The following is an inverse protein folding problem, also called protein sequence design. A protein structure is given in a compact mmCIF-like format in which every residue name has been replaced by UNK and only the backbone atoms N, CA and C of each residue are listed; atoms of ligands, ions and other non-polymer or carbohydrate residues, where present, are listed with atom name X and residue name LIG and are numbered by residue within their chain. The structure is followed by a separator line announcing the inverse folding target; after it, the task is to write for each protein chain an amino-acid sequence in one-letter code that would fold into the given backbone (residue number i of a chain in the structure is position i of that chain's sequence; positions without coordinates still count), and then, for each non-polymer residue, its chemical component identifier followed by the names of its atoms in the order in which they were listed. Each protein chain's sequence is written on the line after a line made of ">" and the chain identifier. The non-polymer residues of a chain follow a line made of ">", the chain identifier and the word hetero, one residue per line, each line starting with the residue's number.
data_IF_322352311080
#
_entry.id   IF_322352311080
#
_cell.length_a   1.000
_cell.length_b   1.000
_cell.length_c   1.000
_cell.angle_alpha   90.00
_cell.angle_beta   90.00
_cell.angle_gamma   90.00
#
_symmetry.space_group_name_H-M   'P 1'
#
loop_
_entity.id
_entity.type
_entity.pdbx_description
1 polymer ?
#
# COMPACT_ATOMS: atom_id res chain seq x y z
N UNK A 1 9.60 29.20 -5.13
CA UNK A 1 10.96 29.96 -4.93
C UNK A 1 12.22 29.64 -5.35
N UNK A 2 12.43 28.32 -5.23
CA UNK A 2 13.93 27.90 -5.73
C UNK A 2 13.90 28.16 -7.22
N UNK A 3 13.25 27.52 -7.83
CA UNK A 3 13.14 27.37 -9.28
C UNK A 3 12.95 28.70 -10.17
N UNK A 4 12.36 29.84 -9.35
CA UNK A 4 12.40 31.27 -10.00
C UNK A 4 13.66 31.96 -9.33
N UNK A 5 14.30 31.35 -8.31
CA UNK A 5 15.71 32.18 -8.21
C UNK A 5 16.83 32.06 -8.89
N UNK A 6 16.85 30.20 -9.41
CA UNK A 6 17.41 29.43 -10.77
C UNK A 6 17.12 30.19 -11.62
N UNK A 7 15.96 30.48 -12.58
CA UNK A 7 15.70 30.80 -13.24
C UNK A 7 15.88 32.54 -13.33
N UNK A 8 15.86 33.19 -12.73
CA UNK A 8 15.97 34.70 -12.08
C UNK A 8 18.03 34.73 -12.58
N UNK A 9 19.03 34.06 -11.96
CA UNK A 9 20.01 34.06 -11.89
C UNK A 9 20.85 33.30 -13.35
N UNK A 10 20.17 33.13 -14.44
CA UNK A 10 20.95 32.27 -15.27
C UNK A 10 19.70 32.74 -16.87
N UNK A 11 20.51 33.12 -17.68
CA UNK A 11 20.16 33.21 -18.94
C UNK A 11 19.66 31.56 -19.76
N UNK A 12 20.22 30.65 -19.17
CA UNK A 12 19.85 29.32 -19.58
C UNK A 12 20.01 28.42 -18.86
N UNK A 13 19.23 28.11 -18.15
CA UNK A 13 19.23 26.69 -16.82
C UNK A 13 17.68 26.12 -16.94
N UNK A 14 18.10 25.31 -18.12
CA UNK A 14 17.43 24.36 -18.31
C UNK A 14 16.76 23.09 -17.20
N UNK A 15 15.25 23.64 -16.34
CA UNK A 15 15.12 23.08 -15.59
C UNK A 15 13.87 21.90 -16.27
N UNK A 16 14.04 20.67 -15.94
CA UNK A 16 13.19 19.94 -16.38
C UNK A 16 12.26 19.00 -15.60
N UNK A 17 10.97 19.32 -15.18
CA UNK A 17 9.95 19.01 -14.51
C UNK A 17 9.00 17.96 -15.64
N UNK A 18 9.73 16.09 -14.63
CA UNK A 18 8.83 15.44 -15.31
C UNK A 18 7.83 14.83 -14.34
N UNK A 19 6.33 14.32 -14.56
CA UNK A 19 5.11 14.01 -13.91
C UNK A 19 4.02 13.51 -14.59
N UNK A 20 3.25 12.59 -13.98
CA UNK A 20 2.18 12.59 -14.63
C UNK A 20 1.30 13.01 -13.96
N UNK A 21 -0.36 14.03 -14.48
CA UNK A 21 -0.88 13.85 -13.34
C UNK A 21 -2.08 12.72 -12.85
N UNK A 22 -2.55 12.01 -14.25
CA UNK A 22 -3.11 11.01 -14.27
C UNK A 22 -2.66 9.77 -12.89
N UNK A 23 -1.57 9.76 -12.51
CA UNK A 23 -1.45 8.96 -11.66
C UNK A 23 -0.85 9.79 -9.91
N UNK A 24 -2.00 11.02 -10.00
CA UNK A 24 -1.62 11.49 -8.74
C UNK A 24 -3.28 11.10 -7.94
N UNK A 25 -2.46 10.16 -7.38
CA UNK A 25 -3.42 8.94 -6.17
C UNK A 25 -3.43 9.54 -4.65
N UNK A 26 -2.33 10.00 -5.09
CA UNK A 26 -2.73 10.53 -2.78
C UNK A 26 -2.82 12.27 -2.78
N UNK A 27 -4.20 12.63 -2.86
CA UNK A 27 -5.00 13.36 -2.80
C UNK A 27 -5.08 13.73 -1.02
N UNK A 28 -5.57 12.51 -0.78
CA UNK A 28 -5.73 12.50 0.57
C UNK A 28 -4.63 12.78 1.66
N UNK A 29 -3.36 12.70 1.05
CA UNK A 29 -2.36 12.81 1.73
C UNK A 29 -1.64 14.67 1.11
N UNK A 30 -2.65 15.49 0.94
CA UNK A 30 -2.21 16.22 0.30
C UNK A 30 -1.39 16.33 -1.01
N UNK A 31 -1.66 15.18 -1.84
CA UNK A 31 -1.12 15.61 -3.17
C UNK A 31 -2.26 15.92 -3.96
N UNK A 32 -1.11 17.13 -4.50
CA UNK A 32 -2.15 17.96 -5.38
C UNK A 32 -1.87 17.83 -7.09
N UNK A 33 -2.59 17.22 -7.41
CA UNK A 33 -2.16 16.97 -9.33
C UNK A 33 -2.26 18.81 -10.00
N UNK A 34 -3.00 19.78 -9.37
CA UNK A 34 -3.55 20.85 -10.13
C UNK A 34 -1.33 21.34 -10.30
N UNK A 35 -0.62 21.33 -9.03
CA UNK A 35 0.69 22.15 -9.19
C UNK A 35 1.08 21.63 -10.86
N UNK A 36 1.22 20.46 -11.28
CA UNK A 36 1.96 20.04 -12.47
C UNK A 36 0.79 20.43 -13.65
N UNK A 37 -0.51 20.17 -13.53
CA UNK A 37 -1.25 20.81 -14.66
C UNK A 37 -1.93 22.20 -14.70
N UNK A 38 -1.27 23.31 -13.94
CA UNK A 38 -1.63 24.38 -13.51
C UNK A 38 -0.64 25.42 -13.24
N UNK A 39 -0.45 25.37 -11.77
CA UNK A 39 0.22 26.16 -11.00
C UNK A 39 1.81 26.33 -11.62
N UNK A 40 2.31 24.94 -12.05
CA UNK A 40 4.07 25.68 -12.61
C UNK A 40 3.67 26.30 -13.63
N UNK A 41 3.34 26.91 -14.55
CA UNK A 41 2.75 27.30 -15.46
C UNK A 41 2.38 29.05 -15.46
N UNK A 42 1.72 28.83 -13.92
CA UNK A 42 0.90 30.51 -13.76
C UNK A 42 2.24 30.57 -13.09
N UNK A 43 3.04 29.96 -12.16
CA UNK A 43 4.48 30.45 -11.03
C UNK A 43 5.47 31.12 -11.90
N UNK A 44 5.64 30.06 -13.31
CA UNK A 44 6.87 29.96 -14.17
C UNK A 44 6.71 31.36 -15.42
N UNK A 45 5.49 31.09 -16.10
CA UNK A 45 5.12 32.27 -16.76
C UNK A 45 4.81 30.79 -17.83
N UNK A 46 3.69 31.46 -18.54
CA UNK A 46 3.40 30.22 -19.74
C UNK A 46 4.40 30.40 -20.98
N UNK A 47 5.34 31.50 -21.41
CA UNK A 47 6.21 31.96 -22.21
C UNK A 47 7.64 30.90 -21.90
N UNK A 48 7.89 30.75 -20.88
CA UNK A 48 9.11 30.39 -20.65
C UNK A 48 8.93 29.01 -20.39
N UNK A 49 7.85 28.21 -20.85
CA UNK A 49 7.36 26.39 -20.66
C UNK A 49 7.28 25.80 -21.82
N UNK A 50 8.08 24.91 -22.41
CA UNK A 50 7.90 23.96 -23.40
C UNK A 50 7.62 22.89 -22.50
N UNK A 51 6.42 22.43 -22.74
CA UNK A 51 5.24 21.02 -22.72
C UNK A 51 5.43 20.29 -24.07
N UNK A 52 6.36 19.12 -23.00
CA UNK A 52 5.94 18.13 -23.78
C UNK A 52 5.57 16.46 -23.39
N UNK A 53 4.61 15.82 -23.89
CA UNK A 53 4.14 14.72 -23.91
C UNK A 53 5.03 13.54 -24.34
N UNK A 54 5.07 12.58 -23.85
CA UNK A 54 5.74 11.09 -24.05
C UNK A 54 4.81 10.63 -23.87
N UNK A 55 4.44 10.10 -25.24
CA UNK A 55 3.75 9.07 -25.69
C UNK A 55 4.09 7.75 -25.94
N UNK A 56 5.16 7.21 -25.89
CA UNK A 56 5.74 5.78 -26.12
C UNK A 56 5.63 5.50 -25.06
N UNK A 57 5.16 3.66 -24.68
CA UNK A 57 4.98 2.85 -23.94
C UNK A 57 6.23 1.97 -23.79
N UNK A 58 7.29 2.15 -23.21
CA UNK A 58 8.53 1.46 -23.06
C UNK A 58 8.47 -0.25 -22.34
N UNK A 59 7.53 0.29 -21.50
CA UNK A 59 7.67 -0.62 -19.99
C UNK A 59 6.70 -2.19 -20.48
N UNK A 60 5.26 -1.98 -21.11
CA UNK A 60 4.81 -2.82 -21.23
C UNK A 60 4.27 -3.57 -22.90
N UNK A 61 4.17 -4.58 -23.02
CA UNK A 61 3.79 -5.32 -24.11
C UNK A 61 2.81 -4.58 -24.89
N UNK A 62 2.60 -5.15 -26.09
CA UNK A 62 1.60 -3.94 -27.25
C UNK A 62 0.63 -4.45 -26.94
N UNK A 63 -0.43 -5.72 -26.58
CA UNK A 63 -1.20 -6.23 -25.80
C UNK A 63 -2.13 -5.38 -24.73
N UNK A 64 -1.16 -5.18 -24.14
CA UNK A 64 -1.38 -4.42 -22.55
C UNK A 64 -1.59 -3.12 -22.80
N UNK A 65 -0.91 -2.40 -23.78
CA UNK A 65 -0.93 -0.94 -24.07
C UNK A 65 -1.84 -0.66 -24.64
N UNK A 66 -2.58 -1.55 -25.91
CA UNK A 66 -3.61 -1.59 -26.55
C UNK A 66 -4.88 -1.70 -25.76
N UNK A 67 -4.85 -2.46 -24.84
CA UNK A 67 -5.88 -2.77 -23.93
C UNK A 67 -6.51 -2.34 -23.15
N UNK A 68 -5.29 -1.18 -22.31
CA UNK A 68 -5.42 -0.16 -21.51
C UNK A 68 -5.89 0.83 -22.28
N UNK A 69 -5.46 1.70 -23.39
CA UNK A 69 -6.06 2.58 -24.24
C UNK A 69 -7.11 2.48 -24.61
N UNK A 70 -7.50 1.29 -24.52
CA UNK A 70 -9.11 1.09 -25.59
C UNK A 70 -10.32 1.11 -24.01
N UNK A 71 -10.00 0.32 -22.66
CA UNK A 71 -10.23 0.55 -21.50
C UNK A 71 -10.35 2.25 -20.97
N UNK A 72 -9.19 2.86 -21.07
CA UNK A 72 -9.53 3.93 -20.15
C UNK A 72 -10.40 5.02 -21.23
N UNK A 73 -9.91 5.08 -22.65
CA UNK A 73 -11.29 5.52 -23.61
C UNK A 73 -13.00 4.94 -23.36
N UNK A 74 -12.82 4.05 -23.27
CA UNK A 74 -14.44 3.56 -23.07
C UNK A 74 -14.99 3.96 -21.65
N UNK A 75 -14.38 4.20 -20.29
CA UNK A 75 -14.21 4.55 -19.14
C UNK A 75 -14.48 6.18 -19.08
N UNK A 76 -13.77 6.58 -20.03
CA UNK A 76 -13.46 8.05 -20.12
C UNK A 76 -14.80 8.65 -20.91
N UNK A 77 -15.72 7.76 -22.11
CA UNK A 77 -16.72 8.18 -22.83
C UNK A 77 -17.92 7.92 -21.99
N UNK A 78 -17.99 6.87 -21.19
CA UNK A 78 -19.30 6.50 -20.56
C UNK A 78 -19.29 7.31 -18.99
N UNK A 79 -18.15 7.78 -18.27
CA UNK A 79 -18.63 8.91 -17.37
C UNK A 79 -18.95 10.27 -17.54
N UNK A 80 -18.15 10.49 -19.04
CA UNK A 80 -18.46 12.19 -19.49
C UNK A 80 -19.73 11.73 -20.18
N UNK A 81 -20.71 11.09 -20.25
CA UNK A 81 -21.98 10.85 -20.77
C UNK A 81 -22.42 10.69 -19.55
N UNK A 82 -22.43 9.87 -18.51
CA UNK A 82 -23.05 10.08 -17.09
C UNK A 82 -23.27 11.52 -16.70
N UNK A 83 -21.89 12.29 -16.51
CA UNK A 83 -21.65 13.52 -16.00
C UNK A 83 -22.27 14.58 -16.92
N UNK A 84 -22.34 14.29 -18.34
CA UNK A 84 -22.86 15.48 -18.92
C UNK A 84 -24.52 15.26 -18.92
N UNK A 85 -25.07 13.95 -18.36
CA UNK A 85 -26.74 13.83 -18.16
C UNK A 85 -26.98 14.54 -17.15
N UNK A 86 -26.25 14.08 -16.16
CA UNK A 86 -26.39 14.93 -14.49
C UNK A 86 -26.29 16.57 -14.61
N UNK A 87 -25.09 17.25 -15.47
CA UNK A 87 -25.10 18.70 -15.35
C UNK A 87 -26.43 19.09 -16.43
N UNK A 88 -26.99 18.02 -17.26
CA UNK A 88 -27.62 18.95 -17.90
C UNK A 88 -29.21 18.73 -17.27
N UNK A 89 -29.45 17.75 -16.50
CA UNK A 89 -30.40 17.49 -15.58
C UNK A 89 -30.70 18.92 -14.42
N UNK A 90 -29.09 19.37 -13.75
CA UNK A 90 -28.96 20.41 -12.67
C UNK A 90 -29.16 21.70 -13.45
N UNK A 91 -28.97 21.94 -14.85
CA UNK A 91 -29.24 23.00 -15.23
C UNK A 91 -30.91 23.47 -15.41
N UNK A 92 -31.52 22.30 -15.99
CA UNK A 92 -32.76 21.92 -16.36
C UNK A 92 -33.63 22.77 -14.93
N UNK A 93 -33.15 22.16 -13.96
CA UNK A 93 -33.76 22.67 -12.15
C UNK A 93 -32.90 23.83 -11.94
N UNK A 94 -32.03 24.49 -12.89
CA UNK A 94 -31.95 25.94 -12.33
C UNK A 94 -30.91 26.25 -11.30
N UNK A 95 -30.39 24.03 -10.54
CA UNK A 95 -29.20 25.20 -9.39
C UNK A 95 -28.00 25.17 -10.29
N UNK A 96 -27.83 25.24 -11.76
CA UNK A 96 -26.52 25.48 -12.46
C UNK A 96 -27.04 26.34 -13.37
N UNK A 97 -26.34 26.92 -14.02
CA UNK A 97 -26.53 28.29 -15.25
C UNK A 97 -25.64 27.05 -16.67
N UNK A 98 -26.63 27.22 -17.54
CA UNK A 98 -26.28 26.32 -18.89
C UNK A 98 -24.49 26.14 -19.06
N UNK A 99 -23.88 27.38 -18.30
CA UNK A 99 -23.00 27.74 -19.43
C UNK A 99 -22.08 26.69 -18.15
N UNK A 100 -21.91 27.01 -16.88
CA UNK A 100 -21.33 26.29 -15.87
C UNK A 100 -21.43 24.87 -16.60
N UNK A 101 -22.79 24.11 -16.64
CA UNK A 101 -22.81 23.15 -17.13
C UNK A 101 -22.07 22.54 -18.07
N UNK A 102 -21.82 23.04 -19.42
CA UNK A 102 -20.93 22.49 -20.56
C UNK A 102 -19.47 23.18 -19.42
N UNK A 103 -19.12 23.88 -19.29
CA UNK A 103 -17.68 24.07 -18.46
C UNK A 103 -17.44 23.20 -17.75
N UNK A 104 -17.86 22.34 -16.75
CA UNK A 104 -17.63 21.55 -15.87
C UNK A 104 -17.64 19.59 -16.78
N UNK A 105 -19.12 19.73 -17.72
CA UNK A 105 -18.82 18.47 -18.47
C UNK A 105 -17.79 18.08 -19.43
N UNK A 106 -17.02 19.33 -19.77
CA UNK A 106 -15.64 19.24 -20.55
C UNK A 106 -14.14 18.44 -19.59
N UNK A 107 -14.76 19.38 -18.27
CA UNK A 107 -13.46 18.82 -17.62
C UNK A 107 -12.81 17.33 -17.03
N UNK A 108 -13.44 15.82 -17.81
CA UNK A 108 -13.45 14.37 -17.56
C UNK A 108 -12.59 14.45 -19.27
N UNK A 109 -13.27 14.89 -20.15
CA UNK A 109 -12.62 14.84 -21.43
C UNK A 109 -11.17 15.51 -21.46
N UNK A 110 -11.15 16.47 -21.11
CA UNK A 110 -9.78 17.66 -21.08
C UNK A 110 -8.69 16.69 -19.78
N UNK A 111 -9.00 16.51 -19.01
CA UNK A 111 -8.44 15.96 -18.06
C UNK A 111 -7.44 14.41 -18.51
N UNK A 112 -8.08 13.52 -19.43
CA UNK A 112 -7.92 12.34 -20.08
C UNK A 112 -7.43 12.50 -21.36
N UNK A 113 -7.34 13.95 -22.04
CA UNK A 113 -6.78 14.28 -23.31
C UNK A 113 -5.31 13.55 -23.39
N UNK A 114 -4.97 12.63 -24.69
CA UNK A 114 -3.66 12.44 -24.75
C UNK A 114 -3.22 11.35 -23.71
N UNK A 115 -4.10 10.67 -23.03
CA UNK A 115 -3.63 9.37 -22.35
C UNK A 115 -3.74 8.05 -23.02
N UNK A 116 -3.54 7.85 -24.89
CA UNK A 116 -3.85 7.13 -25.48
C UNK A 116 -1.88 6.92 -25.69
N UNK A 117 -1.62 5.76 -25.78
CA UNK A 117 0.07 5.37 -25.74
C UNK A 117 0.25 4.61 -27.04
N UNK A 118 1.44 4.70 -27.40
CA UNK A 118 2.20 4.18 -28.27
C UNK A 118 3.17 2.49 -27.87
N UNK A 119 2.88 1.34 -28.10
CA UNK A 119 3.94 0.41 -27.62
C UNK A 119 5.29 0.46 -28.83
N UNK A 120 6.34 0.47 -27.97
CA UNK A 120 7.74 0.52 -28.20
C UNK A 120 8.16 -0.44 -28.00
N UNK A 121 7.65 -1.02 -27.30
CA UNK A 121 8.32 -2.29 -26.65
C UNK A 121 8.56 -4.02 -27.73
N UNK A 122 10.29 -3.94 -28.60
CA UNK A 122 9.93 -5.12 -29.33
C UNK A 122 9.95 -6.46 -29.21
N UNK A 123 8.98 -6.84 -29.06
CA UNK A 123 8.94 -8.58 -28.40
C UNK A 123 8.24 -9.37 -29.56
N UNK A 124 9.09 -10.55 -29.41
CA UNK A 124 8.43 -11.46 -29.86
C UNK A 124 6.74 -12.06 -29.39
N UNK A 125 6.63 -11.75 -28.43
CA UNK A 125 5.35 -11.58 -27.44
C UNK A 125 4.60 -10.55 -27.58
N UNK A 126 3.33 -10.61 -27.52
CA UNK A 126 2.49 -9.23 -28.05
C UNK A 126 1.58 -8.62 -26.64
N UNK A 127 2.19 -10.00 -25.70
CA UNK A 127 1.41 -10.09 -24.15
C UNK A 127 0.28 -10.67 -24.08
N UNK A 128 -0.58 -10.75 -22.76
CA UNK A 128 -1.87 -11.70 -22.93
C UNK A 128 -2.82 -10.79 -21.67
N UNK A 129 -3.81 -10.89 -22.21
CA UNK A 129 -4.60 -10.21 -20.69
C UNK A 129 -6.02 -11.47 -20.74
N UNK A 130 -6.48 -11.53 -19.87
CA UNK A 130 -7.51 -12.81 -19.03
C UNK A 130 -8.13 -11.85 -18.36
N UNK A 131 -9.39 -12.01 -18.69
CA UNK A 131 -10.69 -11.53 -17.62
C UNK A 131 -11.76 -12.70 -17.56
N UNK A 132 -11.63 -13.14 -16.17
CA UNK A 132 -12.70 -13.91 -15.78
C UNK A 132 -13.99 -13.58 -14.67
N UNK A 133 -14.76 -13.95 -15.28
CA UNK A 133 -16.11 -13.47 -14.57
C UNK A 133 -16.54 -15.19 -14.15
N UNK A 134 -17.00 -15.02 -12.24
CA UNK A 134 -16.83 -16.10 -12.11
C UNK A 134 -18.43 -15.40 -11.51
N UNK A 135 -19.51 -16.67 -11.16
CA UNK A 135 -20.96 -16.33 -10.73
C UNK A 135 -20.60 -15.88 -9.18
N UNK A 136 -21.55 -15.54 -8.77
CA UNK A 136 -22.07 -15.03 -7.36
C UNK A 136 -22.96 -15.80 -7.03
N UNK A 137 -23.62 -17.00 -6.54
CA UNK A 137 -24.45 -16.83 -5.96
C UNK A 137 -25.16 -16.13 -4.39
N UNK A 138 -25.93 -16.08 -4.55
CA UNK A 138 -26.40 -15.64 -3.41
C UNK A 138 -26.52 -15.92 -2.35
N UNK A 139 -26.80 -17.32 -2.25
CA UNK A 139 -27.27 -18.12 -1.65
C UNK A 139 -26.13 -18.43 -0.73
N UNK A 140 -24.59 -18.49 -1.31
CA UNK A 140 -23.41 -19.54 -0.95
C UNK A 140 -22.16 -17.98 -0.98
N UNK A 141 -22.51 -17.60 0.55
CA UNK A 141 -21.09 -16.41 1.10
C UNK A 141 -19.91 -17.64 1.01
N UNK A 142 -19.25 -18.56 0.65
CA UNK A 142 -18.31 -19.39 0.19
C UNK A 142 -17.78 -19.15 -1.18
N UNK A 143 -18.90 -19.24 -2.22
CA UNK A 143 -18.30 -18.84 -3.16
C UNK A 143 -17.56 -17.92 -4.40
N UNK A 144 -17.43 -16.62 -2.98
CA UNK A 144 -17.18 -15.49 -3.95
C UNK A 144 -16.08 -15.16 -4.00
N UNK A 145 -15.09 -16.28 -3.65
CA UNK A 145 -13.48 -15.95 -3.64
C UNK A 145 -12.92 -16.49 -4.92
N UNK A 146 -12.08 -15.03 -5.34
CA UNK A 146 -11.66 -15.51 -7.06
C UNK A 146 -10.75 -16.66 -7.10
N UNK A 147 -10.42 -17.20 -8.40
CA UNK A 147 -10.04 -18.17 -8.55
C UNK A 147 -8.42 -18.72 -8.79
N UNK A 148 -8.32 -17.85 -7.30
CA UNK A 148 -6.67 -16.99 -7.50
C UNK A 148 -5.70 -18.30 -7.48
N UNK A 149 -5.54 -19.40 -6.85
CA UNK A 149 -4.68 -20.53 -6.83
C UNK A 149 -4.80 -21.56 -8.86
N UNK A 150 -6.08 -21.78 -9.00
CA UNK A 150 -5.62 -22.02 -10.24
C UNK A 150 -5.04 -21.15 -11.16
N UNK A 151 -5.30 -19.90 -11.09
CA UNK A 151 -4.76 -18.93 -12.20
C UNK A 151 -3.00 -18.80 -11.92
N UNK A 152 -2.65 -18.58 -10.43
CA UNK A 152 -1.29 -18.86 -10.23
C UNK A 152 -0.70 -19.98 -10.74
N UNK A 153 -1.30 -21.61 -10.67
CA UNK A 153 -0.97 -22.53 -11.15
C UNK A 153 -0.70 -23.01 -12.41
N UNK A 154 -1.28 -21.86 -13.04
CA UNK A 154 -1.43 -21.97 -14.43
C UNK A 154 -0.15 -21.54 -15.22
N UNK A 155 -0.26 -20.23 -14.54
CA UNK A 155 1.23 -19.06 -14.74
C UNK A 155 2.19 -19.76 -14.31
N UNK A 156 2.50 -20.72 -13.21
CA UNK A 156 3.94 -21.15 -13.00
C UNK A 156 3.95 -22.31 -13.87
N UNK A 157 2.78 -22.95 -14.21
CA UNK A 157 3.37 -24.14 -15.37
C UNK A 157 3.61 -23.73 -16.74
N UNK A 158 2.75 -22.33 -16.72
CA UNK A 158 3.74 -21.66 -18.32
C UNK A 158 5.70 -21.18 -18.32
N UNK A 159 6.05 -21.53 -17.20
CA UNK A 159 7.19 -21.06 -17.02
C UNK A 159 8.09 -19.80 -16.43
N UNK A 160 6.60 -19.17 -15.68
CA UNK A 160 7.14 -17.98 -15.02
C UNK A 160 7.05 -18.70 -13.38
N UNK A 161 8.43 -17.46 -12.95
CA UNK A 161 8.60 -17.67 -11.10
C UNK A 161 7.69 -17.00 -10.46
N UNK A 162 7.36 -17.75 -9.21
CA UNK A 162 6.83 -16.45 -8.29
C UNK A 162 7.21 -15.10 -8.25
N UNK A 163 8.24 -14.58 -8.21
CA UNK A 163 8.92 -13.43 -8.32
C UNK A 163 8.72 -12.77 -9.37
N UNK A 164 7.86 -13.48 -10.35
CA UNK A 164 7.30 -12.95 -11.82
C UNK A 164 5.97 -12.25 -11.52
N UNK A 165 5.59 -12.40 -10.41
CA UNK A 165 3.74 -12.89 -10.07
C UNK A 165 3.47 -11.32 -9.06
N UNK A 166 2.81 -10.65 -9.69
CA UNK A 166 2.23 -9.80 -8.54
C UNK A 166 0.73 -9.98 -8.28
N UNK A 167 0.05 -9.68 -6.66
CA UNK A 167 -1.34 -9.86 -7.07
C UNK A 167 -1.72 -8.09 -6.02
N UNK A 168 -2.03 -7.53 -7.16
CA UNK A 168 -2.95 -6.52 -6.86
C UNK A 168 -4.13 -6.76 -6.16
N UNK A 169 -4.63 -5.77 -4.82
CA UNK A 169 -5.89 -5.13 -3.87
C UNK A 169 -6.41 -3.92 -3.72
N UNK A 170 -7.44 -4.01 -3.38
CA UNK A 170 -7.58 -2.34 -3.70
C UNK A 170 -7.43 -2.21 -1.84
N UNK A 171 -7.67 -2.98 -1.05
CA UNK A 171 -7.67 -2.98 0.43
C UNK A 171 -6.43 -4.03 0.71
N UNK A 172 -6.48 -3.97 2.21
CA UNK A 172 -5.83 -4.91 2.71
C UNK A 172 -6.42 -6.04 3.32
N UNK A 173 -7.19 -6.33 3.69
CA UNK A 173 -8.47 -7.17 4.52
C UNK A 173 -8.47 -8.14 2.66
N UNK A 174 -9.02 -7.46 1.41
CA UNK A 174 -8.69 -8.38 0.13
C UNK A 174 -7.21 -8.98 0.35
N UNK A 175 -6.08 -8.43 1.00
CA UNK A 175 -4.94 -8.97 0.50
C UNK A 175 -4.82 -9.98 1.68
N UNK A 176 -5.08 -9.89 2.93
CA UNK A 176 -5.09 -10.80 4.11
C UNK A 176 -5.58 -11.89 2.82
N UNK A 177 -6.96 -12.13 2.78
CA UNK A 177 -7.66 -12.98 2.56
C UNK A 177 -6.80 -14.07 1.64
N UNK A 178 -6.86 -13.14 0.46
CA UNK A 178 -5.22 -13.99 -0.80
C UNK A 178 -4.01 -14.69 -0.19
N UNK A 179 -3.31 -14.01 0.89
CA UNK A 179 -2.41 -14.08 1.39
C UNK A 179 -2.14 -15.63 2.30
N UNK A 180 -3.55 -15.65 3.06
CA UNK A 180 -3.67 -16.60 3.89
C UNK A 180 -4.34 -18.02 2.67
N UNK A 181 -5.12 -17.79 1.62
CA UNK A 181 -5.52 -18.68 0.93
C UNK A 181 -3.95 -19.07 0.31
N UNK A 182 -3.08 -18.60 -0.23
CA UNK A 182 -1.88 -18.94 -1.04
C UNK A 182 -1.07 -20.04 -0.39
N UNK A 183 -1.24 -19.26 1.55
CA UNK A 183 -0.09 -19.71 2.52
C UNK A 183 -0.85 -21.54 2.77
N UNK A 184 -2.37 -21.54 2.69
CA UNK A 184 -2.95 -22.72 2.83
C UNK A 184 -2.41 -23.46 1.75
N UNK A 185 -2.93 -23.16 0.53
CA UNK A 185 -2.48 -24.05 -0.77
C UNK A 185 -1.26 -24.28 -0.24
N UNK A 186 0.00 -23.65 0.05
CA UNK A 186 1.52 -23.93 -0.05
C UNK A 186 2.07 -25.19 1.44
N UNK A 187 1.03 -24.79 2.20
CA UNK A 187 1.33 -25.33 3.10
C UNK A 187 0.73 -26.81 2.92
N UNK A 188 -0.09 -26.81 2.16
CA UNK A 188 -1.24 -28.28 1.50
C UNK A 188 -0.43 -29.47 0.96
N UNK A 189 -1.09 -31.32 1.25
CA UNK A 189 0.20 -32.02 0.42
C UNK A 189 -0.41 -32.04 -1.07
N UNK A 190 -1.26 -31.48 -1.38
CA UNK A 190 -1.77 -31.53 -2.51
C UNK A 190 -1.24 -30.35 -3.32
N UNK A 191 -0.42 -29.28 -2.98
CA UNK A 191 0.16 -28.35 -3.91
C UNK A 191 1.26 -28.99 -4.56
N UNK A 192 1.02 -28.20 -5.84
CA UNK A 192 1.63 -28.65 -6.85
C UNK A 192 2.94 -27.82 -7.10
N UNK A 193 2.48 -26.96 -6.28
CA UNK A 193 4.01 -25.55 -5.94
C UNK A 193 4.34 -25.12 -5.17
N UNK A 194 5.63 -24.86 -4.58
CA UNK A 194 5.43 -24.51 -3.26
C UNK A 194 6.41 -23.03 -3.32
N UNK A 195 6.16 -22.00 -2.94
CA UNK A 195 6.51 -20.56 -2.99
C UNK A 195 5.93 -20.13 -1.64
N UNK A 196 6.82 -18.53 -1.53
CA UNK A 196 6.59 -17.94 -0.68
C UNK A 196 5.56 -16.61 -0.57
N UNK A 197 4.88 -16.54 0.31
CA UNK A 197 4.11 -14.96 -0.33
C UNK A 197 4.48 -13.86 0.65
N UNK A 198 4.96 -12.83 -0.22
CA UNK A 198 4.92 -11.24 0.59
C UNK A 198 3.91 -10.17 0.03
N UNK A 199 3.32 -10.33 1.43
CA UNK A 199 2.27 -8.78 1.34
C UNK A 199 3.23 -7.34 1.78
N UNK A 200 3.05 -6.31 1.09
CA UNK A 200 4.02 -5.05 1.44
C UNK A 200 2.63 -4.34 2.69
N UNK A 201 2.10 -5.12 3.04
CA UNK A 201 1.14 -4.07 4.43
C UNK A 201 1.35 -5.07 5.14
N UNK A 202 1.84 -6.57 5.46
CA UNK A 202 1.74 -7.46 6.40
C UNK A 202 3.17 -7.93 7.01
N UNK A 203 4.44 -7.40 6.29
CA UNK A 203 5.36 -7.41 6.82
C UNK A 203 6.14 -6.48 7.68
N UNK A 204 5.30 -5.93 8.47
CA UNK A 204 6.12 -4.90 9.77
C UNK A 204 6.59 -5.56 10.55
N UNK A 205 8.36 -5.82 10.93
CA UNK A 205 9.03 -6.42 12.16
C UNK A 205 7.92 -7.04 13.12
N UNK A 206 6.39 -6.40 13.39
CA UNK A 206 6.11 -6.42 14.59
C UNK A 206 4.47 -7.72 14.84
N UNK A 207 4.49 -7.96 13.32
CA UNK A 207 3.75 -8.61 12.95
C UNK A 207 3.93 -10.27 13.23
N UNK A 208 5.13 -10.71 13.20
CA UNK A 208 5.25 -11.92 13.90
C UNK A 208 5.50 -12.19 15.30
N UNK A 209 4.74 -12.88 16.16
CA UNK A 209 4.39 -13.50 17.29
C UNK A 209 6.15 -13.09 18.44
N UNK A 210 6.96 -13.76 17.42
CA UNK A 210 8.60 -14.03 18.12
C UNK A 210 9.15 -12.17 18.22
N UNK A 211 8.94 -11.75 17.39
CA UNK A 211 8.97 -10.05 17.62
C UNK A 211 8.18 -9.25 18.62
N UNK A 212 7.00 -10.06 19.02
CA UNK A 212 6.45 -9.28 19.61
C UNK A 212 6.63 -9.92 21.07
N UNK A 213 7.31 -11.18 21.27
CA UNK A 213 7.50 -11.51 22.80
C UNK A 213 8.63 -10.96 22.80
N UNK A 214 9.76 -10.39 22.06
CA UNK A 214 11.06 -10.40 22.39
C UNK A 214 10.88 -8.96 23.23
N UNK A 215 10.06 -8.04 21.90
CA UNK A 215 9.90 -6.48 22.89
C UNK A 215 9.11 -6.51 24.17
N UNK A 216 7.84 -7.85 23.83
CA UNK A 216 7.08 -8.33 25.77
C UNK A 216 8.66 -8.39 27.05
N UNK A 217 9.44 -9.14 26.27
CA UNK A 217 10.77 -9.55 27.05
C UNK A 217 11.02 -8.06 27.95
N UNK A 218 11.65 -6.92 26.66
CA UNK A 218 12.10 -6.58 27.03
C UNK A 218 11.41 -5.12 27.92
N UNK A 219 10.55 -4.76 27.22
CA UNK A 219 9.21 -4.45 28.55
C UNK A 219 9.00 -4.77 29.75
N UNK A 220 9.05 -6.29 30.00
CA UNK A 220 9.53 -6.88 31.41
C UNK A 220 10.49 -6.60 32.41
N UNK A 221 11.95 -6.63 31.53
CA UNK A 221 13.11 -5.91 31.70
C UNK A 221 13.41 -4.43 32.63
N UNK A 222 11.75 -3.56 31.96
CA UNK A 222 11.81 -2.21 32.38
C UNK A 222 10.85 -2.50 33.62
N UNK A 223 9.62 -2.88 33.77
CA UNK A 223 8.66 -3.14 33.93
C UNK A 223 8.10 -4.59 34.22
N UNK A 224 8.73 -4.94 35.36
CA UNK A 224 8.53 -6.26 35.69
C UNK A 224 6.72 -6.61 35.93
N UNK A 225 5.98 -5.43 36.53
CA UNK A 225 4.79 -5.16 36.80
C UNK A 225 3.98 -5.41 35.24
N UNK A 226 4.35 -5.41 34.39
CA UNK A 226 3.50 -5.25 33.01
C UNK A 226 3.24 -6.28 32.76
N UNK A 227 1.52 -6.24 33.14
CA UNK A 227 0.64 -7.22 33.09
C UNK A 227 0.14 -7.59 31.29
N UNK A 228 0.57 -6.37 30.76
CA UNK A 228 0.19 -6.68 29.08
C UNK A 228 1.27 -7.49 28.35
N UNK A 229 2.59 -6.95 28.79
CA UNK A 229 4.03 -7.50 28.25
C UNK A 229 3.69 -9.37 29.06
N UNK A 230 3.26 -9.58 30.22
CA UNK A 230 3.79 -10.77 30.90
C UNK A 230 2.36 -11.84 30.26
N UNK A 231 1.82 -11.17 29.64
CA UNK A 231 0.43 -11.73 29.28
C UNK A 231 1.43 -12.16 27.75
N UNK A 232 1.84 -11.81 27.12
CA UNK A 232 2.03 -11.60 25.48
C UNK A 232 3.48 -12.98 25.67
N UNK A 233 4.34 -12.95 26.78
CA UNK A 233 5.26 -13.82 26.96
C UNK A 233 4.58 -14.80 27.36
N UNK A 234 3.30 -15.08 28.23
CA UNK A 234 2.99 -16.42 28.35
C UNK A 234 2.34 -16.96 27.34
N UNK A 235 1.17 -16.13 26.97
CA UNK A 235 1.00 -16.31 25.31
C UNK A 235 1.73 -17.26 24.36
N UNK A 236 2.90 -16.84 24.22
CA UNK A 236 3.61 -17.11 23.10
C UNK A 236 4.72 -18.45 23.49
N UNK A 237 4.83 -18.46 24.81
CA UNK A 237 5.46 -19.76 25.19
C UNK A 237 4.23 -20.89 25.08
N UNK A 238 3.03 -21.05 25.32
CA UNK A 238 1.76 -21.35 25.59
C UNK A 238 2.20 -22.37 24.11
N UNK A 239 2.34 -21.09 23.02
CA UNK A 239 1.78 -21.60 21.97
C UNK A 239 3.16 -22.31 21.50
N UNK A 240 4.43 -22.05 22.46
CA UNK A 240 6.09 -23.31 21.98
C UNK A 240 5.50 -24.58 22.35
N UNK A 241 4.51 -24.74 22.94
CA UNK A 241 4.15 -26.28 24.03
C UNK A 241 4.46 -25.70 25.56
N UNK A 242 4.85 -24.78 26.10
CA UNK A 242 5.33 -24.68 27.24
C UNK A 242 3.42 -24.96 28.14
N UNK A 243 3.48 -25.94 29.21
CA UNK A 243 2.78 -25.79 30.26
C UNK A 243 2.82 -24.70 31.21
N UNK A 244 1.54 -23.82 31.20
CA UNK A 244 1.93 -22.18 31.73
C UNK A 244 0.70 -21.86 31.59
N UNK A 245 -0.27 -21.40 32.62
CA UNK A 245 -1.29 -20.80 32.62
C UNK A 245 -0.85 -19.03 31.66
N UNK A 246 -1.89 -18.42 31.41
CA UNK A 246 -1.86 -17.21 30.72
C UNK A 246 -1.40 -16.01 31.59
N UNK A 247 -2.01 -16.19 32.22
CA UNK A 247 -2.14 -14.91 33.82
C UNK A 247 -0.90 -15.85 34.90
N UNK A 248 0.20 -17.00 34.55
CA UNK A 248 0.94 -17.09 35.27
C UNK A 248 1.52 -15.81 35.37
N UNK A 249 2.56 -15.73 37.03
CA UNK A 249 3.39 -14.87 37.36
C UNK A 249 4.91 -15.47 36.95
N UNK A 250 5.64 -14.51 37.04
CA UNK A 250 6.75 -14.90 36.24
C UNK A 250 7.68 -15.47 37.97
N UNK A 251 8.39 -16.65 37.02
CA UNK A 251 9.07 -16.96 38.09
C UNK A 251 10.40 -16.52 38.69
N UNK A 252 10.84 -17.00 39.97
CA UNK A 252 12.09 -15.98 40.31
C UNK A 252 13.26 -15.93 39.27
N UNK A 253 13.25 -16.90 38.79
CA UNK A 253 14.58 -16.92 37.47
C UNK A 253 14.43 -16.54 36.65
N UNK A 254 13.06 -16.34 36.40
CA UNK A 254 12.37 -14.93 34.83
C UNK A 254 12.73 -13.85 35.08
N UNK A 255 12.62 -13.45 36.88
CA UNK A 255 12.61 -11.78 37.35
C UNK A 255 13.99 -11.83 37.49
N UNK A 256 14.63 -12.52 37.62
CA UNK A 256 16.38 -12.35 37.92
C UNK A 256 17.14 -12.33 36.49
N UNK A 257 16.50 -13.40 35.78
CA UNK A 257 16.89 -12.63 34.45
C UNK A 257 16.53 -11.39 33.66
N UNK A 258 15.53 -10.68 33.86
CA UNK A 258 14.80 -9.65 33.48
C UNK A 258 15.59 -8.48 34.06
N UNK A 259 15.85 -8.49 35.42
CA UNK A 259 16.61 -7.72 36.20
C UNK A 259 17.44 -7.74 36.01
N UNK A 260 18.62 -8.61 35.60
CA UNK A 260 20.32 -8.17 34.84
C UNK A 260 20.04 -7.78 33.59
N UNK A 261 18.91 -7.81 32.97
CA UNK A 261 18.40 -7.64 31.72
C UNK A 261 18.82 -5.92 31.66
N UNK A 262 18.27 -5.29 32.78
CA UNK A 262 18.12 -3.68 33.10
C UNK A 262 19.19 -3.27 32.71
N UNK A 263 20.48 -3.25 32.90
CA UNK A 263 21.18 -2.29 32.95
C UNK A 263 21.92 -2.79 31.27
N UNK A 264 21.78 -3.68 30.68
CA UNK A 264 22.02 -3.62 29.26
C UNK A 264 22.02 -2.87 27.81
N UNK A 265 22.46 -2.90 27.09
CA UNK A 265 22.21 -2.61 26.02
C UNK A 265 21.18 -2.96 25.30
N UNK A 266 20.29 -2.36 24.06
CA UNK A 266 18.88 -3.29 24.08
C UNK A 266 19.66 -4.22 22.82
N UNK A 267 20.92 -4.70 22.50
CA UNK A 267 21.47 -5.27 20.89
C UNK A 267 21.91 -6.52 22.53
N UNK A 268 22.71 -6.30 23.54
CA UNK A 268 23.14 -7.79 24.59
C UNK A 268 21.59 -7.70 25.01
N UNK A 269 20.14 -7.60 25.03
CA UNK A 269 19.11 -7.47 25.63
C UNK A 269 18.62 -8.61 24.92
N UNK A 270 18.66 -8.19 23.40
CA UNK A 270 18.04 -9.00 22.46
C UNK A 270 18.81 -10.15 22.22
N UNK A 271 20.07 -10.46 22.29
CA UNK A 271 20.78 -10.88 22.08
C UNK A 271 20.56 -12.43 23.01
N UNK A 272 20.17 -11.99 24.51
CA UNK A 272 20.16 -12.81 25.28
C UNK A 272 18.44 -13.73 25.75
N UNK A 273 17.84 -12.98 25.22
CA UNK A 273 16.48 -12.81 24.82
C UNK A 273 16.33 -14.31 23.58
N UNK A 274 17.17 -13.96 22.57
CA UNK A 274 17.18 -14.71 21.31
C UNK A 274 18.03 -16.74 22.01
N UNK A 275 18.79 -16.37 22.62
CA UNK A 275 19.23 -17.35 23.27
C UNK A 275 18.86 -18.24 24.74
N UNK A 276 18.47 -17.52 25.40
CA UNK A 276 17.57 -17.81 26.62
C UNK A 276 16.57 -18.82 26.39
N UNK A 277 15.52 -18.38 25.01
CA UNK A 277 14.47 -18.89 24.71
C UNK A 277 14.60 -19.62 23.13
N UNK A 278 15.87 -20.11 22.60
CA UNK A 278 16.17 -20.51 21.24
C UNK A 278 15.58 -20.55 20.26
N UNK A 279 15.50 -18.80 20.14
CA UNK A 279 14.51 -18.52 18.97
C UNK A 279 14.97 -18.52 17.40
N UNK A 280 16.66 -18.77 17.65
CA UNK A 280 17.28 -18.98 16.26
C UNK A 280 17.02 -20.25 16.01
N UNK A 281 16.56 -21.39 16.96
CA UNK A 281 16.21 -22.69 16.24
C UNK A 281 14.58 -22.87 15.27
N UNK A 282 13.94 -21.76 15.26
CA UNK A 282 12.41 -21.55 14.59
C UNK A 282 12.86 -20.97 13.57
N UNK A 283 12.81 -21.84 12.57
CA UNK A 283 12.91 -21.86 11.03
C UNK A 283 11.84 -20.42 10.33
N UNK A 284 10.64 -20.31 10.97
CA UNK A 284 9.73 -19.34 10.15
C UNK A 284 10.05 -18.05 10.77
N UNK A 285 10.67 -17.93 11.90
CA UNK A 285 10.89 -16.57 12.45
C UNK A 285 12.18 -16.43 12.30
N UNK A 286 13.24 -16.95 12.27
CA UNK A 286 14.89 -16.08 11.70
C UNK A 286 14.56 -14.89 10.62
N UNK A 287 13.53 -14.67 10.05
CA UNK A 287 13.98 -13.80 8.99
C UNK A 287 13.56 -12.28 9.54
N UNK A 288 12.17 -12.50 10.61
CA UNK A 288 11.71 -11.21 11.69
C UNK A 288 12.54 -11.63 12.68
N UNK A 289 13.41 -12.28 13.29
CA UNK A 289 14.77 -12.04 14.22
C UNK A 289 15.26 -11.08 13.44
N UNK A 290 16.53 -11.78 12.66
CA UNK A 290 17.20 -11.12 11.59
C UNK A 290 17.19 -9.45 11.45
N UNK A 291 15.41 -9.00 10.94
CA UNK A 291 15.11 -8.11 10.85
C UNK A 291 15.01 -6.85 11.90
N UNK A 292 14.96 -7.57 13.07
CA UNK A 292 14.53 -6.73 14.34
C UNK A 292 15.88 -6.48 14.81
N UNK A 293 16.85 -7.62 14.57
CA UNK A 293 18.10 -7.37 15.07
C UNK A 293 19.03 -5.92 14.19
N UNK A 294 18.65 -6.09 13.20
CA UNK A 294 19.36 -5.12 12.08
C UNK A 294 18.17 -3.96 13.05
N UNK A 295 17.64 -3.66 12.77
CA UNK A 295 16.65 -2.44 13.74
C UNK A 295 17.44 -1.98 15.53
N UNK A 296 17.82 -3.25 15.72
CA UNK A 296 17.57 -2.85 17.14
C UNK A 296 19.71 -2.42 16.92
N UNK A 297 20.41 -2.93 16.17
CA UNK A 297 21.58 -2.14 16.03
C UNK A 297 21.88 -0.92 15.22
N UNK A 298 20.77 -0.66 14.52
CA UNK A 298 20.55 0.40 13.83
C UNK A 298 20.79 1.59 14.65
N UNK A 299 19.72 1.12 15.55
CA UNK A 299 19.40 2.14 16.66
C UNK A 299 20.41 2.23 17.38
N UNK A 300 20.90 1.52 17.97
CA UNK A 300 22.10 1.60 18.89
C UNK A 300 23.42 2.22 18.35
N UNK A 301 23.82 2.09 16.92
CA UNK A 301 24.80 2.55 16.24
C UNK A 301 25.06 4.21 16.19
N UNK A 302 23.56 5.12 16.39
CA UNK A 302 23.60 6.66 16.02
C UNK A 302 23.66 7.05 17.18
N UNK A 303 23.22 6.37 18.36
CA UNK A 303 22.27 6.91 19.93
C UNK A 303 23.40 6.08 21.20
N UNK A 304 23.60 7.29 22.30
CA UNK A 304 23.37 6.15 23.42
C UNK A 304 22.34 5.78 23.74
N UNK A 305 22.12 4.30 23.11
CA UNK A 305 20.78 3.48 23.30
C UNK A 305 20.78 2.63 24.92
N UNK A 306 19.80 3.21 25.59
CA UNK A 306 19.30 2.01 26.45
C UNK A 306 17.67 1.35 25.96
N UNK A 307 17.45 0.56 26.94
CA UNK A 307 15.93 -0.25 26.29
C UNK A 307 14.90 0.75 26.43
N UNK A 308 14.59 1.61 27.50
CA UNK A 308 14.15 2.31 27.62
C UNK A 308 13.77 3.36 26.38
N UNK A 309 14.80 3.93 25.88
CA UNK A 309 14.45 4.75 24.80
C UNK A 309 14.24 4.11 23.53
N UNK A 310 14.80 2.76 23.82
CA UNK A 310 15.01 1.96 22.34
C UNK A 310 13.12 1.46 22.29
N UNK A 311 12.71 1.22 23.52
CA UNK A 311 11.39 0.64 23.44
C UNK A 311 10.24 2.25 23.01
N UNK A 312 10.58 3.21 23.81
CA UNK A 312 10.00 4.41 23.18
C UNK A 312 10.54 4.58 21.91
N UNK A 313 11.13 4.47 21.16
CA UNK A 313 10.84 4.76 19.86
C UNK A 313 10.38 3.54 18.80
N UNK A 314 10.54 1.92 19.13
CA UNK A 314 9.13 1.16 18.85
C UNK A 314 8.33 1.54 18.61
N UNK A 315 7.69 1.43 20.11
CA UNK A 315 5.97 1.81 20.30
C UNK A 315 5.65 3.11 19.47
N UNK A 316 6.78 4.27 18.99
CA UNK A 316 6.13 5.34 18.19
C UNK A 316 6.20 5.26 16.86
N UNK A 317 7.22 4.01 16.54
CA UNK A 317 7.94 4.16 14.69
C UNK A 317 8.38 3.07 14.80
N UNK A 318 9.34 2.59 15.34
CA UNK A 318 9.56 0.80 14.96
C UNK A 318 8.85 -0.38 14.83
N UNK A 319 7.31 -0.61 15.41
CA UNK A 319 6.91 -1.08 14.99
C UNK A 319 6.38 -1.50 13.85
N UNK A 320 6.48 -0.05 12.65
CA UNK A 320 5.89 0.18 11.82
C UNK A 320 6.89 -0.49 10.33
N UNK A 321 7.53 -0.36 10.90
CA UNK A 321 9.20 -0.56 10.24
C UNK A 321 9.00 -1.97 8.78
N UNK A 322 8.59 -1.93 7.84
CA UNK A 322 8.68 -3.34 6.83
C UNK A 322 9.86 -3.76 7.25
N UNK A 323 9.85 -4.97 6.96
CA UNK A 323 10.87 -5.92 6.57
C UNK A 323 11.17 -5.48 5.16
N UNK A 324 12.66 -4.98 5.40
CA UNK A 324 13.05 -5.54 3.82
C UNK A 324 13.21 -6.54 3.15
N UNK A 325 12.36 -6.89 2.33
CA UNK A 325 11.96 -8.02 1.35
C UNK A 325 13.38 -8.54 0.83
N UNK A 326 13.87 -9.16 1.28
CA UNK A 326 15.77 -9.52 0.44
C UNK A 326 14.85 -10.09 -1.02
N UNK A 327 15.21 -9.75 -1.96
CA UNK A 327 14.45 -10.00 -3.37
C UNK A 327 14.53 -11.65 -2.84
N UNK A 328 13.68 -12.33 -2.75
CA UNK A 328 13.35 -13.78 -2.81
C UNK A 328 12.47 -14.31 -3.74
N UNK A 329 13.47 -14.52 -4.78
CA UNK A 329 13.08 -15.09 -6.55
C UNK A 329 12.12 -16.25 -6.01
N UNK A 330 11.88 -16.52 -5.09
CA UNK A 330 10.38 -17.67 -5.16
C UNK A 330 9.21 -17.13 -4.50
N UNK A 331 9.08 -15.69 -4.39
CA UNK A 331 8.09 -15.35 -3.35
C UNK A 331 6.72 -14.69 -4.26
N UNK A 332 5.64 -14.77 -4.30
CA UNK A 332 4.02 -14.16 -5.16
C UNK A 332 4.30 -12.89 -3.88
N UNK A 333 4.18 -11.75 -4.76
CA UNK A 333 4.02 -10.50 -4.26
C UNK A 333 2.78 -9.76 -4.21
N UNK A 334 1.87 -9.64 -2.87
CA UNK A 334 0.91 -9.08 -2.96
C UNK A 334 0.60 -7.22 -1.99
N UNK A 335 0.51 -7.09 -2.85
CA UNK A 335 0.33 -5.52 -2.51
C UNK A 335 -0.93 -4.82 -3.16
N UNK A 336 -1.14 -3.50 -2.09
CA UNK A 336 -2.53 -2.65 -2.86
C UNK A 336 -2.30 -2.33 -3.87
N UNK A 337 -3.25 -1.11 -4.70
CA UNK A 337 -3.24 -0.73 -6.01
C UNK A 337 -2.12 0.63 -5.43
N UNK A 338 -2.46 1.30 -4.38
CA UNK A 338 -1.74 2.23 -4.07
C UNK A 338 -0.27 2.04 -4.03
N UNK A 339 0.07 1.13 -3.42
CA UNK A 339 1.49 1.12 -3.12
C UNK A 339 2.21 0.33 -4.29
N UNK A 340 1.50 -0.06 -4.95
CA UNK A 340 2.25 -0.60 -6.59
C UNK A 340 2.61 0.03 -7.21
N UNK A 341 2.45 1.43 -7.21
CA UNK A 341 2.72 2.44 -7.68
C UNK A 341 4.23 3.06 -8.31
N UNK A 342 4.62 2.67 -9.33
CA UNK A 342 5.78 2.91 -9.92
C UNK A 342 6.73 1.48 -9.88
N UNK A 343 6.44 0.44 -9.59
CA UNK A 343 6.64 -0.82 -9.49
C UNK A 343 6.63 -1.23 -11.19
N UNK A 344 6.40 -2.69 -11.53
CA UNK A 344 6.22 -3.31 -12.44
C UNK A 344 6.97 -4.74 -12.08
N UNK A 345 6.00 -5.58 -12.75
CA UNK A 345 6.09 -6.85 -12.89
C UNK A 345 5.71 -7.56 -14.04
N UNK A 346 5.68 -9.03 -14.45
CA UNK A 346 6.13 -9.60 -15.58
C UNK A 346 4.08 -10.33 -16.08
N UNK A 347 3.61 -10.56 -14.24
CA UNK A 347 2.69 -11.03 -14.42
C UNK A 347 1.66 -9.89 -13.33
N UNK A 348 0.92 -9.64 -13.68
CA UNK A 348 -0.20 -8.98 -12.66
C UNK A 348 -1.71 -9.21 -12.45
N UNK A 349 -1.67 -9.99 -11.47
CA UNK A 349 -3.01 -10.49 -11.11
C UNK A 349 -3.87 -9.65 -10.21
N UNK A 350 -5.26 -8.97 -10.49
CA UNK A 350 -6.39 -8.42 -9.42
C UNK A 350 -7.30 -9.33 -9.48
N UNK A 351 -7.12 -9.86 -8.27
CA UNK A 351 -8.46 -11.11 -7.48
C UNK A 351 -9.53 -10.28 -7.62
N UNK A 352 -9.72 -9.38 -7.06
CA UNK A 352 -11.10 -8.38 -6.91
C UNK A 352 -11.37 -7.43 -7.61
N UNK A 353 -12.17 -6.92 -9.03
CA UNK A 353 -12.77 -5.92 -9.51
C UNK A 353 -13.93 -5.96 -9.70
N UNK A 354 -14.34 -5.77 -8.48
CA UNK A 354 -16.18 -6.05 -8.19
C UNK A 354 -16.30 -4.87 -7.25
N UNK A 355 -15.84 -3.90 -7.09
CA UNK A 355 -16.06 -2.70 -6.22
C UNK A 355 -16.50 -1.86 -6.70
N UNK A 356 -17.31 -1.17 -6.05
CA UNK A 356 -18.35 -0.38 -6.22
C UNK A 356 -17.85 1.07 -6.82
N UNK A 357 -18.31 1.43 -7.51
CA UNK A 357 -17.81 2.96 -8.02
C UNK A 357 -18.07 4.41 -7.85
N UNK A 358 -19.75 3.80 -6.95
CA UNK A 358 -20.59 5.00 -7.08
C UNK A 358 -19.99 5.63 -5.29
N UNK A 359 -20.12 6.59 -4.83
CA UNK A 359 -20.02 7.66 -4.12
C UNK A 359 -20.78 6.57 -2.63
N UNK A 360 -20.06 6.28 -1.25
CA UNK A 360 -21.31 6.10 -0.26
C UNK A 360 -22.06 6.98 0.45
N UNK A 361 -23.09 7.30 0.76
CA UNK A 361 -24.04 7.98 1.27
C UNK A 361 -23.24 8.63 2.21
N UNK A 362 -22.13 7.83 2.93
CA UNK A 362 -21.45 8.81 4.15
C UNK A 362 -20.16 9.43 3.76
N UNK A 363 -20.03 9.76 2.80
CA UNK A 363 -19.29 10.39 2.20
C UNK A 363 -18.96 11.79 2.46
N UNK A 364 -18.02 12.08 2.54
CA UNK A 364 -17.85 13.60 2.64
C UNK A 364 -17.22 14.24 1.69
N UNK A 365 -17.77 15.39 0.89
CA UNK A 365 -17.19 16.42 -0.10
C UNK A 365 -16.91 17.37 0.79
N UNK A 366 -15.19 17.67 -0.33
CA UNK A 366 -14.92 18.78 0.87
C UNK A 366 -15.30 20.28 -0.47
N UNK A 367 -15.82 20.87 -0.01
CA UNK A 367 -16.66 22.12 -0.80
C UNK A 367 -15.67 23.77 -0.79
N UNK A 368 -15.52 24.30 -1.81
CA UNK A 368 -14.93 25.68 -1.29
C UNK A 368 -15.84 26.48 -0.96
N UNK A 369 -15.52 27.51 0.15
CA UNK A 369 -16.78 28.30 0.60
C UNK A 369 -16.11 29.51 0.21
N UNK A 370 -17.53 29.97 -0.65
CA UNK A 370 -17.17 30.94 -1.84
C UNK A 370 -17.91 32.31 -0.05
N UNK A 371 -18.74 31.91 0.37
CA UNK A 371 -19.34 32.58 1.37
C UNK A 371 -18.41 33.19 2.15
N UNK A 372 -19.18 34.66 2.45
CA UNK A 372 -18.57 35.68 3.53
C UNK A 372 -18.69 35.45 4.97
N UNK A 373 -19.62 34.78 4.99
CA UNK A 373 -19.56 34.17 6.41
C UNK A 373 -18.77 33.20 7.15
N UNK A 374 -18.13 32.09 5.95
CA UNK A 374 -17.25 31.07 6.17
C UNK A 374 -15.79 31.50 5.71
N UNK A 375 -15.79 33.05 5.72
CA UNK A 375 -14.01 33.51 4.93
C UNK A 375 -13.62 33.17 6.10
N UNK A 376 -11.84 31.82 5.87
CA UNK A 376 -11.31 31.94 6.63
C UNK A 376 -10.90 30.07 6.48
N UNK A 377 -11.74 29.80 6.41
CA UNK A 377 -12.37 27.92 6.84
C UNK A 377 -11.96 27.15 5.56
N UNK A 378 -11.56 28.35 4.16
CA UNK A 378 -11.02 27.73 2.85
C UNK A 378 -12.10 26.55 2.42
N UNK A 379 -11.99 25.62 2.78
CA UNK A 379 -12.64 24.57 2.87
C UNK A 379 -13.59 23.73 3.49
N UNK A 380 -15.36 23.31 3.09
CA UNK A 380 -16.20 23.14 4.14
C UNK A 380 -16.60 21.77 3.80
N UNK A 381 -16.73 20.70 5.18
CA UNK A 381 -17.02 19.66 4.49
C UNK A 381 -18.53 19.01 4.64
N UNK A 382 -18.70 18.37 3.53
CA UNK A 382 -20.41 18.37 3.30
C UNK A 382 -20.45 16.88 3.32
N UNK A 383 -21.91 16.30 4.16
CA UNK A 383 -22.02 15.07 3.84
C UNK A 383 -22.80 14.65 2.58
N UNK A 384 -21.89 13.95 1.90
CA UNK A 384 -22.59 13.38 0.29
C UNK A 384 -24.15 12.78 0.79
N UNK A 385 -25.13 13.49 0.92
CA UNK A 385 -26.57 12.92 0.28
C UNK A 385 -27.04 12.85 -0.59
N UNK A 386 -28.48 11.79 -1.17
CA UNK A 386 -29.06 11.40 -2.42
C UNK A 386 -29.52 13.18 -2.55
N UNK A 387 -30.23 14.43 -2.09
CA UNK A 387 -30.43 15.17 -2.09
C UNK A 387 -29.70 16.52 -2.48
N UNK A 388 -27.84 15.99 -2.60
CA UNK A 388 -26.88 16.69 -3.09
C UNK A 388 -26.18 16.01 -4.24
N UNK A 389 -26.68 14.40 -4.90
CA UNK A 389 -26.52 14.39 -6.15
C UNK A 389 -27.42 14.49 -7.17
#
# INVERSE_FOLDING_TARGET
>A
PLLQNSLAQSERTPVLIVGDVKQSIYRWRGGDWQILARHVAEDLGHDNIERRSLTENRRSLPLIVQFNNAMIGRVVEHDSEILNNTLASAANKGAISTSEAEQLGGLLTAAYRGHSQQPMRKSQSEGYISITRYGVDKNDEQNHEPPIIECIERILLAGYRPSDVMVLTRNKEEGKRIATRLLDYTGSSDAKFRFDVITQDALTVSYDPVAGFIIACMHLAINPKDDLSRLTVNKYLVEQGVERALDAELSEQEKEFFARMRSTSPEDAFEQIVIRYQLNKIPEAVAYIQALHELVVAFCTNRVADIPLFLRWWDEKGYKTALSAQENKQAIEISTIHKSKGLERKVVIIPYCSWGMEPKPTSTVWVDSDNSEFDGLGQIPLRFKKEIA
#
